data_IF_425548590516
#
_entry.id   IF_425548590516
#
_cell.length_a   1.000
_cell.length_b   1.000
_cell.length_c   1.000
_cell.angle_alpha   90.00
_cell.angle_beta   90.00
_cell.angle_gamma   90.00
#
_symmetry.space_group_name_H-M   'P 1'
#
loop_
_entity.id
_entity.type
_entity.pdbx_description
1 polymer ?
#
# COMPACT_ATOMS: atom_id res chain seq x y z
N UNK A 1 11.61 8.58 43.76
CA UNK A 1 10.71 7.68 44.08
C UNK A 1 9.61 7.29 43.32
N UNK A 2 10.03 6.85 41.88
CA UNK A 2 8.96 6.22 40.62
C UNK A 2 9.20 4.95 40.10
N UNK A 3 10.39 4.46 40.35
CA UNK A 3 10.32 3.50 39.61
C UNK A 3 10.42 1.81 40.65
N UNK A 4 9.19 2.43 41.52
CA UNK A 4 8.28 1.13 42.27
C UNK A 4 6.98 0.21 41.61
N UNK A 5 6.44 0.95 40.84
CA UNK A 5 5.27 0.92 40.02
C UNK A 5 5.04 -0.17 38.61
N UNK A 6 5.90 -0.38 38.23
CA UNK A 6 6.26 -0.65 37.02
C UNK A 6 6.41 -2.46 36.81
N UNK A 7 6.89 -2.71 38.21
CA UNK A 7 7.63 -4.44 38.48
C UNK A 7 6.39 -5.00 38.54
N UNK A 8 5.37 -4.51 39.51
CA UNK A 8 4.08 -4.83 39.47
C UNK A 8 3.04 -5.88 38.42
N UNK A 9 3.54 -5.45 37.71
CA UNK A 9 2.42 -5.87 36.27
C UNK A 9 2.78 -7.20 35.92
N UNK A 10 4.03 -7.76 35.84
CA UNK A 10 4.76 -9.04 34.68
C UNK A 10 5.09 -9.95 35.75
N UNK A 11 4.59 -10.37 37.08
CA UNK A 11 4.78 -12.07 37.26
C UNK A 11 3.65 -12.65 37.66
N UNK A 12 3.06 -13.25 36.69
CA UNK A 12 2.28 -14.51 36.36
C UNK A 12 2.91 -15.30 36.89
N UNK A 13 2.68 -16.14 37.58
CA UNK A 13 3.39 -17.43 37.64
C UNK A 13 3.12 -17.99 39.29
N UNK A 14 2.19 -18.94 39.53
CA UNK A 14 2.20 -20.55 40.15
C UNK A 14 2.70 -20.00 41.73
N UNK A 15 1.57 -20.22 42.53
CA UNK A 15 1.79 -21.11 43.98
C UNK A 15 0.26 -21.76 44.25
N UNK A 16 -0.24 -23.11 44.18
CA UNK A 16 -1.09 -23.21 44.96
C UNK A 16 -1.12 -23.87 46.32
N UNK A 17 -2.36 -24.11 47.26
CA UNK A 17 -2.69 -23.58 47.87
C UNK A 17 -2.59 -24.19 49.68
N UNK A 18 -3.16 -23.38 50.63
CA UNK A 18 -3.27 -24.23 52.18
C UNK A 18 -3.92 -22.65 52.80
N UNK A 19 -5.22 -23.08 53.71
CA UNK A 19 -5.23 -22.91 55.09
C UNK A 19 -6.68 -21.92 54.84
N UNK A 20 -7.78 -22.33 55.81
CA UNK A 20 -9.26 -21.88 55.86
C UNK A 20 -9.00 -20.60 56.99
N UNK A 21 -9.95 -19.45 56.53
CA UNK A 21 -11.42 -19.09 57.79
C UNK A 21 -10.83 -18.15 58.57
N UNK A 22 -11.33 -17.43 58.91
CA UNK A 22 -12.96 -16.89 58.59
C UNK A 22 -13.21 -15.27 58.46
N UNK A 23 -14.57 -15.08 58.12
CA UNK A 23 -15.36 -13.71 57.15
C UNK A 23 -14.99 -12.86 58.47
N UNK A 24 -14.97 -11.11 57.50
CA UNK A 24 -15.10 -9.76 58.50
C UNK A 24 -16.06 -9.09 57.53
N UNK A 25 -17.43 -8.78 58.05
CA UNK A 25 -18.24 -7.93 57.52
C UNK A 25 -17.17 -6.65 56.90
N UNK A 26 -17.54 -5.96 55.61
CA UNK A 26 -17.16 -4.61 55.15
C UNK A 26 -18.26 -4.06 54.57
N UNK A 27 -19.14 -3.16 54.74
CA UNK A 27 -20.00 -2.36 54.81
C UNK A 27 -20.11 -1.86 53.09
N UNK A 28 -21.17 -2.00 52.06
CA UNK A 28 -21.39 -0.61 51.16
C UNK A 28 -21.56 0.57 51.42
N UNK A 29 -20.49 1.33 50.67
CA UNK A 29 -20.66 2.59 50.20
C UNK A 29 -21.37 3.12 48.83
N UNK A 30 -22.37 3.74 48.58
CA UNK A 30 -22.97 3.81 47.30
C UNK A 30 -21.87 4.91 46.50
N UNK A 31 -21.93 4.81 44.86
CA UNK A 31 -21.12 5.29 44.03
C UNK A 31 -22.12 6.57 43.56
N UNK A 32 -21.37 7.93 43.80
CA UNK A 32 -22.68 9.29 43.90
C UNK A 32 -22.88 9.09 42.11
N UNK A 33 -24.06 9.40 42.05
CA UNK A 33 -24.93 9.49 40.92
C UNK A 33 -24.74 10.62 39.65
N UNK A 34 -23.42 11.57 40.31
CA UNK A 34 -22.81 12.33 38.93
C UNK A 34 -22.79 11.82 37.66
N UNK A 35 -22.09 10.96 38.20
CA UNK A 35 -21.19 10.05 36.72
C UNK A 35 -22.14 9.55 35.62
N UNK A 36 -23.41 9.30 35.76
CA UNK A 36 -24.86 8.37 34.86
C UNK A 36 -25.37 9.78 34.54
N UNK A 37 -25.66 11.13 34.84
CA UNK A 37 -25.89 12.00 34.28
C UNK A 37 -25.67 12.78 32.95
N UNK A 38 -24.12 12.90 33.38
CA UNK A 38 -23.37 13.71 32.01
C UNK A 38 -23.38 12.54 31.21
N UNK A 39 -23.45 10.97 30.60
CA UNK A 39 -23.26 10.26 29.87
C UNK A 39 -24.95 10.19 29.17
N UNK A 40 -26.04 10.67 29.98
CA UNK A 40 -27.28 11.14 29.09
C UNK A 40 -27.64 11.98 28.58
N UNK A 41 -26.75 12.88 28.81
CA UNK A 41 -27.08 14.47 28.10
C UNK A 41 -26.32 14.44 26.64
N UNK A 42 -25.03 13.84 26.71
CA UNK A 42 -24.59 13.88 25.45
C UNK A 42 -25.42 12.71 24.20
N UNK A 43 -26.11 11.63 25.08
CA UNK A 43 -26.94 10.91 23.89
C UNK A 43 -28.07 11.40 23.09
N UNK A 44 -28.89 12.72 24.69
CA UNK A 44 -29.81 13.17 23.79
C UNK A 44 -29.68 13.99 22.65
N UNK A 45 -28.12 14.62 22.49
CA UNK A 45 -27.58 16.17 21.86
C UNK A 45 -27.80 15.44 20.20
N UNK A 46 -27.22 14.25 20.64
CA UNK A 46 -27.11 13.54 19.24
C UNK A 46 -28.20 13.18 18.23
N UNK A 47 -29.36 12.56 19.40
CA UNK A 47 -30.68 12.20 18.70
C UNK A 47 -31.00 13.61 18.09
N UNK A 48 -31.46 14.90 18.68
CA UNK A 48 -32.05 15.82 18.49
C UNK A 48 -31.73 16.57 17.07
N UNK A 49 -30.34 16.39 16.79
CA UNK A 49 -29.54 17.05 16.00
C UNK A 49 -29.80 16.23 14.65
N UNK A 50 -30.42 14.47 14.34
CA UNK A 50 -30.68 13.85 13.75
C UNK A 50 -32.41 14.21 13.15
N UNK A 51 -32.96 14.43 14.24
CA UNK A 51 -34.30 14.76 14.24
C UNK A 51 -34.66 15.86 12.90
N UNK A 52 -34.15 17.27 13.50
CA UNK A 52 -34.44 18.12 12.68
C UNK A 52 -33.81 18.35 10.95
N UNK A 53 -32.75 17.40 10.30
CA UNK A 53 -32.98 17.09 9.40
C UNK A 53 -33.91 16.79 8.71
N UNK A 54 -34.68 16.20 9.05
CA UNK A 54 -35.96 15.38 8.28
C UNK A 54 -37.37 16.01 7.81
N UNK A 55 -37.17 17.45 8.93
CA UNK A 55 -38.40 18.08 8.78
C UNK A 55 -38.40 19.31 7.46
N UNK A 56 -37.26 19.47 6.61
CA UNK A 56 -37.32 21.26 6.21
C UNK A 56 -36.98 20.22 4.31
N UNK A 57 -38.48 19.86 3.41
CA UNK A 57 -38.20 19.76 2.03
C UNK A 57 -37.94 20.81 1.62
N UNK A 58 -37.10 20.65 0.51
CA UNK A 58 -36.97 21.97 -0.42
C UNK A 58 -37.61 22.67 -1.70
N UNK A 59 -37.96 23.44 -1.79
CA UNK A 59 -39.46 23.99 -3.17
C UNK A 59 -39.04 23.31 -4.16
N UNK A 60 -40.74 22.70 -4.53
CA UNK A 60 -40.37 22.44 -6.15
C UNK A 60 -39.93 23.49 -6.82
N UNK A 61 -39.04 23.16 -8.28
CA UNK A 61 -39.82 24.14 -9.29
C UNK A 61 -40.57 23.73 -10.35
N UNK A 62 -40.72 23.82 -10.48
CA UNK A 62 -42.53 23.93 -11.41
C UNK A 62 -41.80 23.80 -12.78
N UNK A 63 -42.82 23.00 -13.66
CA UNK A 63 -43.09 22.39 -15.11
C UNK A 63 -42.40 23.02 -16.48
N UNK A 64 -42.06 22.96 -17.50
CA UNK A 64 -41.91 22.88 -18.40
C UNK A 64 -42.41 21.20 -19.28
N UNK A 65 -43.78 21.79 -19.93
CA UNK A 65 -43.86 20.39 -20.75
C UNK A 65 -43.13 20.42 -22.16
N UNK A 66 -42.93 18.98 -22.90
CA UNK A 66 -41.86 18.99 -23.99
C UNK A 66 -43.59 19.16 -25.10
N UNK A 67 -43.35 20.21 -26.52
CA UNK A 67 -44.25 20.22 -27.43
C UNK A 67 -43.65 18.60 -28.16
N UNK A 68 -44.50 18.62 -29.00
CA UNK A 68 -44.80 17.57 -29.98
C UNK A 68 -43.88 17.36 -31.27
N UNK A 69 -43.61 15.69 -31.76
CA UNK A 69 -42.47 16.35 -33.02
C UNK A 69 -43.78 16.01 -34.35
N UNK A 70 -43.22 16.74 -35.43
CA UNK A 70 -43.40 16.48 -37.00
C UNK A 70 -42.66 15.49 -37.48
N UNK A 71 -43.30 15.00 -38.06
CA UNK A 71 -42.97 13.89 -39.43
C UNK A 71 -42.25 14.99 -40.56
N UNK A 72 -41.60 13.97 -41.32
CA UNK A 72 -41.52 14.18 -42.62
C UNK A 72 -40.04 13.51 -43.33
N UNK A 73 -40.87 12.12 -44.12
CA UNK A 73 -40.28 11.64 -45.28
C UNK A 73 -38.75 11.75 -46.01
N UNK A 74 -38.56 10.07 -45.39
CA UNK A 74 -37.42 9.55 -46.67
C UNK A 74 -37.51 10.26 -47.99
N UNK A 75 -36.89 9.76 -48.65
CA UNK A 75 -36.56 9.24 -50.11
C UNK A 75 -35.89 8.21 -50.58
N UNK A 76 -35.83 7.06 -50.93
CA UNK A 76 -35.28 5.99 -51.62
C UNK A 76 -34.97 6.30 -53.02
N UNK A 77 -33.68 5.22 -53.04
CA UNK A 77 -33.39 4.69 -53.93
C UNK A 77 -32.34 5.26 -54.64
N UNK A 78 -30.96 5.12 -55.12
CA UNK A 78 -30.50 4.16 -56.41
C UNK A 78 -28.77 3.33 -56.56
N UNK A 79 -28.53 2.52 -56.57
CA UNK A 79 -28.18 1.64 -57.39
C UNK A 79 -27.12 1.81 -57.94
N UNK A 80 -26.42 0.66 -58.07
CA UNK A 80 -25.11 0.76 -59.13
C UNK A 80 -23.77 1.41 -59.18
N UNK A 81 -23.10 0.73 -59.26
CA UNK A 81 -21.67 0.47 -60.23
C UNK A 81 -20.72 -0.70 -58.92
N UNK A 82 -20.77 -2.07 -59.94
CA UNK A 82 -19.73 -2.43 -59.75
C UNK A 82 -18.08 -2.22 -60.62
N UNK A 83 -17.13 -2.29 -59.51
CA UNK A 83 -15.81 -2.45 -60.11
C UNK A 83 -15.15 -3.42 -59.29
N UNK A 84 -14.61 -4.36 -60.43
CA UNK A 84 -13.65 -5.33 -59.40
C UNK A 84 -12.61 -4.64 -60.37
N UNK A 85 -11.66 -4.59 -59.03
CA UNK A 85 -9.93 -4.95 -58.83
C UNK A 85 -9.61 -5.72 -58.90
N UNK A 86 -9.30 -6.57 -60.09
CA UNK A 86 -8.05 -7.23 -60.12
C UNK A 86 -6.79 -7.14 -59.35
N UNK A 87 -6.60 -8.21 -58.59
CA UNK A 87 -5.14 -7.98 -57.67
C UNK A 87 -4.57 -9.24 -58.88
N UNK A 88 -3.50 -8.67 -59.51
CA UNK A 88 -2.05 -9.36 -59.69
C UNK A 88 -1.09 -10.09 -58.41
N UNK A 89 -0.94 -11.30 -58.75
CA UNK A 89 -0.45 -12.57 -57.71
C UNK A 89 1.24 -12.17 -58.32
N UNK A 90 1.87 -11.58 -57.59
CA UNK A 90 3.24 -11.99 -57.76
C UNK A 90 4.00 -13.29 -57.36
N UNK A 91 4.70 -13.75 -58.71
CA UNK A 91 5.58 -15.34 -58.57
C UNK A 91 6.30 -15.11 -57.29
N UNK A 92 6.61 -16.62 -57.27
CA UNK A 92 7.10 -17.57 -55.76
C UNK A 92 8.67 -16.68 -56.08
N UNK A 93 8.95 -16.43 -54.81
CA UNK A 93 10.54 -16.44 -54.27
C UNK A 93 10.84 -18.33 -53.88
N UNK A 94 12.39 -18.04 -54.31
CA UNK A 94 12.76 -19.42 -53.72
C UNK A 94 12.88 -19.94 -52.03
N UNK A 95 12.75 -21.11 -51.83
CA UNK A 95 13.07 -21.83 -50.08
C UNK A 95 14.31 -20.95 -49.42
N UNK A 96 14.38 -20.24 -48.52
CA UNK A 96 15.29 -19.82 -47.79
C UNK A 96 16.01 -21.19 -46.60
N UNK A 97 17.10 -21.19 -46.70
CA UNK A 97 17.40 -22.32 -45.62
C UNK A 97 17.24 -22.34 -44.37
N UNK A 98 17.34 -23.34 -43.27
CA UNK A 98 16.79 -23.62 -42.37
C UNK A 98 17.46 -22.53 -41.58
N UNK A 99 16.36 -21.47 -40.53
CA UNK A 99 17.41 -20.70 -39.62
C UNK A 99 16.87 -21.48 -38.26
N UNK A 100 18.09 -21.80 -37.70
CA UNK A 100 18.80 -21.87 -36.17
C UNK A 100 17.49 -21.75 -35.53
N UNK A 101 16.52 -22.08 -34.58
CA UNK A 101 15.96 -21.71 -33.11
C UNK A 101 16.85 -20.87 -32.27
N UNK A 102 16.45 -19.53 -32.99
CA UNK A 102 17.16 -18.45 -31.76
C UNK A 102 16.29 -18.64 -30.75
N UNK A 103 17.19 -18.82 -29.62
CA UNK A 103 16.18 -18.96 -28.14
C UNK A 103 15.44 -17.89 -28.00
N UNK A 104 14.28 -18.10 -27.60
CA UNK A 104 13.31 -16.63 -27.10
C UNK A 104 14.00 -16.16 -25.68
N UNK A 105 15.00 -14.99 -26.02
CA UNK A 105 15.20 -14.65 -24.99
C UNK A 105 14.23 -14.47 -23.84
N UNK A 106 14.45 -14.74 -22.33
CA UNK A 106 13.84 -14.48 -21.18
C UNK A 106 13.61 -13.16 -21.08
N UNK A 107 12.32 -11.94 -20.80
CA UNK A 107 12.18 -11.49 -20.83
C UNK A 107 13.25 -10.46 -19.26
N UNK A 108 14.05 -9.24 -20.02
CA UNK A 108 14.36 -8.69 -18.80
C UNK A 108 13.40 -8.00 -17.83
N UNK A 109 13.58 -8.35 -16.65
CA UNK A 109 12.40 -7.81 -15.45
C UNK A 109 13.29 -6.40 -15.21
N UNK A 110 11.92 -5.29 -14.85
CA UNK A 110 12.51 -4.24 -14.07
C UNK A 110 12.94 -4.12 -13.07
N UNK A 111 14.15 -2.95 -12.24
CA UNK A 111 14.05 -3.03 -10.75
C UNK A 111 13.27 -3.32 -9.94
N UNK A 112 13.74 -4.19 -9.26
CA UNK A 112 12.39 -4.12 -7.82
C UNK A 112 11.50 -5.74 -8.15
N UNK A 113 11.68 -6.40 -9.39
CA UNK A 113 11.04 -7.68 -9.62
C UNK A 113 12.26 -8.83 -10.10
N UNK A 114 12.11 -10.33 -9.26
CA UNK A 114 12.69 -11.52 -9.37
C UNK A 114 11.97 -12.58 -9.97
N UNK A 115 12.47 -13.33 -10.72
CA UNK A 115 12.12 -14.81 -11.42
C UNK A 115 11.89 -15.83 -9.96
N UNK A 116 11.14 -16.07 -10.06
CA UNK A 116 10.98 -16.94 -8.81
C UNK A 116 11.94 -18.68 -8.69
N UNK A 117 12.29 -18.73 -9.89
CA UNK A 117 13.17 -19.93 -9.97
C UNK A 117 14.51 -19.77 -10.38
N UNK A 118 14.96 -18.38 -11.15
CA UNK A 118 16.50 -18.19 -11.17
C UNK A 118 16.90 -16.83 -11.19
N UNK A 119 18.13 -16.71 -10.51
CA UNK A 119 18.70 -15.33 -10.22
C UNK A 119 19.68 -15.20 -11.42
N UNK A 120 19.57 -14.06 -12.16
CA UNK A 120 20.46 -13.97 -13.00
C UNK A 120 21.07 -12.38 -13.28
N UNK A 121 22.36 -12.62 -12.98
CA UNK A 121 23.34 -11.45 -13.11
C UNK A 121 22.87 -10.63 -13.98
N UNK A 122 23.22 -8.89 -13.55
CA UNK A 122 22.60 -7.95 -14.09
C UNK A 122 23.82 -7.24 -14.87
N UNK A 123 22.77 -7.10 -16.20
CA UNK A 123 23.96 -6.13 -17.35
C UNK A 123 23.61 -4.81 -16.84
N UNK A 124 24.40 -3.78 -16.87
CA UNK A 124 24.08 -2.32 -17.00
C UNK A 124 23.75 -1.14 -18.07
N UNK A 125 22.28 -0.70 -17.98
CA UNK A 125 22.07 -0.32 -18.97
C UNK A 125 22.54 1.49 -18.75
N UNK A 126 22.79 2.20 -20.13
CA UNK A 126 23.49 3.68 -19.67
C UNK A 126 22.79 4.68 -19.52
N UNK A 127 22.78 5.52 -19.06
CA UNK A 127 22.33 6.68 -18.52
C UNK A 127 21.61 7.99 -19.34
N UNK A 128 20.27 8.12 -19.38
CA UNK A 128 19.54 9.43 -19.38
C UNK A 128 19.94 9.90 -18.33
N UNK A 129 20.13 11.53 -17.85
CA UNK A 129 20.16 12.33 -16.39
C UNK A 129 19.10 12.15 -15.82
N UNK A 130 18.48 11.34 -15.26
CA UNK A 130 16.87 11.24 -14.66
C UNK A 130 18.08 11.29 -13.15
N UNK A 131 16.82 12.06 -12.26
CA UNK A 131 17.61 12.23 -10.67
C UNK A 131 17.89 10.55 -10.48
N UNK A 132 18.81 10.29 -9.78
CA UNK A 132 19.24 8.91 -9.08
C UNK A 132 18.08 8.84 -8.25
N UNK A 133 17.22 7.63 -8.38
CA UNK A 133 16.45 7.23 -7.49
C UNK A 133 16.64 7.24 -5.75
N UNK A 134 17.84 7.30 -5.35
CA UNK A 134 18.35 8.22 -3.81
C UNK A 134 18.07 9.41 -3.95
N UNK A 135 17.82 10.35 -5.10
CA UNK A 135 18.17 12.15 -4.83
C UNK A 135 16.03 12.08 -4.75
N UNK A 136 15.54 10.99 -5.86
CA UNK A 136 13.69 11.09 -5.70
C UNK A 136 13.38 10.93 -3.48
N UNK A 137 14.19 9.76 -3.44
CA UNK A 137 13.30 9.15 -2.25
C UNK A 137 13.66 10.17 -0.66
N UNK A 138 15.34 10.65 -1.24
CA UNK A 138 16.11 11.75 -0.59
C UNK A 138 14.33 12.91 -0.37
N UNK A 139 14.20 13.58 -1.57
CA UNK A 139 13.67 14.90 -1.80
C UNK A 139 12.06 14.55 -1.27
N UNK A 140 11.98 12.97 -0.96
CA UNK A 140 10.51 12.79 -1.09
C UNK A 140 10.34 12.80 0.89
N UNK A 141 11.16 12.08 1.54
CA UNK A 141 11.62 12.18 3.37
C UNK A 141 12.17 13.08 3.65
N UNK A 142 12.10 14.42 2.40
CA UNK A 142 12.94 15.65 3.49
C UNK A 142 12.26 16.00 4.70
N UNK A 143 10.98 16.26 4.43
CA UNK A 143 10.53 16.86 5.35
C UNK A 143 10.60 16.19 7.08
N UNK A 144 10.46 14.46 6.28
CA UNK A 144 10.68 14.09 7.74
C UNK A 144 11.81 13.83 8.54
N UNK A 145 12.99 13.37 7.43
CA UNK A 145 14.47 14.02 7.84
C UNK A 145 14.88 15.35 8.46
N UNK A 146 14.63 16.35 8.06
CA UNK A 146 14.69 17.64 8.16
C UNK A 146 13.68 17.60 9.49
N UNK A 147 12.79 17.41 9.95
CA UNK A 147 12.39 18.27 11.36
C UNK A 147 12.92 16.98 12.42
N UNK A 148 13.33 16.15 12.00
CA UNK A 148 13.98 14.93 12.94
C UNK A 148 15.39 15.48 13.18
N UNK A 149 16.26 15.66 12.25
CA UNK A 149 17.30 15.80 12.31
C UNK A 149 17.57 17.21 12.61
N UNK A 150 16.42 18.34 12.76
CA UNK A 150 16.42 19.59 13.70
C UNK A 150 16.59 19.83 14.76
N UNK A 151 15.53 18.46 15.46
CA UNK A 151 15.00 18.32 16.58
C UNK A 151 16.06 17.12 17.61
N UNK A 152 16.92 16.00 17.14
CA UNK A 152 18.07 15.79 17.60
C UNK A 152 19.36 16.63 17.64
N UNK A 153 19.33 17.55 16.45
CA UNK A 153 20.78 18.31 17.03
C UNK A 153 20.07 19.61 17.80
N UNK A 154 19.29 20.45 18.42
CA UNK A 154 18.61 20.98 19.36
C UNK A 154 18.95 20.18 20.66
N UNK A 155 18.73 18.81 20.78
CA UNK A 155 18.50 18.36 21.65
C UNK A 155 20.08 18.04 22.40
N UNK A 156 20.84 17.29 21.18
CA UNK A 156 22.20 17.45 21.92
C UNK A 156 23.09 18.81 21.88
N UNK A 157 22.48 20.11 21.28
CA UNK A 157 23.38 20.81 21.37
C UNK A 157 23.82 21.48 22.60
N UNK A 158 25.56 21.44 23.24
CA UNK A 158 25.98 21.53 24.81
C UNK A 158 25.41 20.87 25.76
N UNK A 159 24.71 19.52 25.35
CA UNK A 159 24.12 18.48 26.71
C UNK A 159 25.55 17.21 26.77
N UNK A 160 25.90 16.63 27.50
CA UNK A 160 26.21 15.56 27.62
C UNK A 160 24.74 14.15 27.90
N UNK A 161 25.12 13.38 27.29
CA UNK A 161 24.44 11.98 27.20
C UNK A 161 24.10 11.56 28.78
N UNK A 162 22.79 11.61 29.32
CA UNK A 162 22.22 11.55 30.24
C UNK A 162 21.16 10.51 30.07
N UNK A 163 20.05 10.15 31.09
CA UNK A 163 19.37 9.70 31.40
C UNK A 163 18.22 10.65 30.75
N UNK A 164 17.79 11.46 31.18
CA UNK A 164 17.02 12.44 30.60
C UNK A 164 16.98 13.41 29.33
N UNK A 165 18.29 13.25 28.27
CA UNK A 165 18.41 13.18 27.16
C UNK A 165 18.07 12.31 26.51
N UNK A 166 18.09 11.21 26.59
CA UNK A 166 18.59 9.74 26.32
C UNK A 166 16.58 9.25 25.85
N UNK A 167 15.66 9.69 27.54
CA UNK A 167 14.22 9.91 27.37
C UNK A 167 13.44 10.53 26.87
N UNK A 168 14.01 11.98 26.35
CA UNK A 168 13.73 12.91 25.46
C UNK A 168 14.17 12.67 24.13
N UNK A 169 15.40 12.32 23.90
CA UNK A 169 15.75 11.37 22.42
C UNK A 169 14.01 10.36 21.80
N UNK A 170 13.91 9.35 23.07
CA UNK A 170 12.94 8.09 22.89
C UNK A 170 11.48 8.56 22.36
N UNK A 171 11.06 9.97 23.30
CA UNK A 171 10.33 10.48 22.94
C UNK A 171 10.25 11.46 21.34
N UNK A 172 10.90 11.71 21.26
CA UNK A 172 11.14 12.56 19.63
C UNK A 172 10.71 11.11 18.66
N UNK A 173 11.54 10.17 18.97
CA UNK A 173 12.20 9.22 17.70
C UNK A 173 10.24 8.36 17.88
N UNK A 174 9.80 8.34 19.06
CA UNK A 174 8.23 7.92 18.82
C UNK A 174 7.04 8.55 18.41
N UNK A 175 7.44 10.26 18.77
CA UNK A 175 6.71 11.01 17.85
C UNK A 175 6.91 10.92 16.30
N UNK A 176 7.86 10.36 15.53
CA UNK A 176 8.43 11.22 14.17
C UNK A 176 7.76 9.26 13.91
N UNK A 177 6.74 8.06 14.58
CA UNK A 177 6.38 7.11 13.97
C UNK A 177 7.35 5.98 13.77
N UNK A 178 8.78 6.13 14.41
CA UNK A 178 9.70 5.22 14.30
C UNK A 178 9.04 3.86 14.87
N UNK A 179 7.81 3.84 16.18
CA UNK A 179 7.68 2.56 17.26
C UNK A 179 8.47 2.60 18.13
N UNK A 180 8.43 1.89 19.18
CA UNK A 180 8.86 2.37 20.63
C UNK A 180 9.78 1.20 20.49
N UNK A 181 9.54 0.19 20.40
CA UNK A 181 11.06 -0.89 20.01
C UNK A 181 11.96 -0.14 18.99
N UNK A 182 12.07 0.14 18.39
CA UNK A 182 13.09 0.77 17.47
C UNK A 182 13.54 2.13 18.19
N UNK A 183 12.39 3.14 18.87
CA UNK A 183 13.34 4.01 19.54
C UNK A 183 13.82 3.85 21.01
N UNK A 184 13.52 2.65 21.32
CA UNK A 184 14.19 2.02 22.71
C UNK A 184 15.82 1.69 21.73
N UNK A 185 15.67 0.71 21.35
CA UNK A 185 17.15 0.12 20.78
C UNK A 185 18.14 0.86 20.45
N UNK A 186 17.48 2.28 19.64
CA UNK A 186 18.37 3.58 19.42
C UNK A 186 18.90 4.04 20.70
N UNK A 187 18.07 4.36 21.89
CA UNK A 187 18.75 4.80 22.70
C UNK A 187 19.36 4.12 23.49
N UNK A 188 19.17 2.52 23.50
CA UNK A 188 20.13 1.69 24.50
C UNK A 188 21.07 1.67 23.40
N UNK A 189 21.57 1.73 22.46
CA UNK A 189 22.66 1.55 21.61
C UNK A 189 23.38 2.89 21.97
N UNK A 190 22.85 4.15 21.94
CA UNK A 190 23.65 5.33 21.80
C UNK A 190 23.74 5.45 23.51
N UNK A 191 23.46 4.81 24.42
CA UNK A 191 23.48 4.50 25.87
C UNK A 191 24.92 4.18 25.82
N UNK A 192 25.09 2.91 25.70
CA UNK A 192 26.00 1.75 25.75
C UNK A 192 27.37 2.61 24.83
N UNK A 193 27.05 3.61 24.01
CA UNK A 193 28.48 3.67 23.24
C UNK A 193 28.79 4.87 23.78
N UNK A 194 28.08 5.78 24.01
CA UNK A 194 28.32 7.40 24.34
C UNK A 194 28.18 7.79 25.84
N UNK A 195 27.47 7.07 26.75
CA UNK A 195 26.85 7.22 27.85
C UNK A 195 27.98 8.55 28.72
N UNK A 196 27.65 9.11 29.23
CA UNK A 196 28.87 10.35 30.09
C UNK A 196 29.48 11.22 29.18
N UNK A 197 29.88 10.96 27.64
CA UNK A 197 30.19 11.90 26.68
C UNK A 197 29.73 12.67 26.06
N UNK A 198 30.36 13.67 25.29
CA UNK A 198 29.85 14.69 24.62
C UNK A 198 29.39 14.00 23.23
N UNK A 199 28.21 13.76 22.95
CA UNK A 199 27.51 13.50 21.78
C UNK A 199 27.10 14.47 20.46
N UNK A 200 27.30 14.01 19.43
CA UNK A 200 26.98 15.31 18.32
C UNK A 200 25.83 14.48 17.45
N UNK A 201 24.69 15.66 16.91
CA UNK A 201 23.95 15.10 16.22
C UNK A 201 23.87 14.01 14.87
N UNK A 202 24.93 14.19 14.71
CA UNK A 202 25.66 13.43 13.28
C UNK A 202 26.14 12.00 14.15
N UNK A 203 26.59 11.37 15.48
CA UNK A 203 26.50 10.45 16.14
C UNK A 203 24.90 9.61 16.06
N UNK A 204 24.17 10.36 16.50
CA UNK A 204 23.04 9.70 16.72
C UNK A 204 22.43 9.45 15.67
N UNK A 205 22.36 10.50 14.29
CA UNK A 205 21.99 10.13 12.93
C UNK A 205 22.89 8.85 12.58
N UNK A 206 23.54 8.54 12.86
CA UNK A 206 24.61 7.18 11.97
C UNK A 206 24.22 5.92 13.28
N UNK A 207 23.80 6.14 14.41
CA UNK A 207 23.82 5.04 15.27
C UNK A 207 21.71 4.85 14.43
N UNK A 208 21.10 5.43 15.01
CA UNK A 208 19.71 5.60 14.24
C UNK A 208 19.86 5.19 13.17
N UNK A 209 20.35 5.74 11.93
CA UNK A 209 20.64 4.82 10.50
C UNK A 209 21.06 3.16 10.63
N UNK A 210 21.42 3.05 11.53
CA UNK A 210 21.99 1.61 11.92
C UNK A 210 21.32 0.76 12.49
N UNK A 211 20.79 1.14 13.29
CA UNK A 211 19.19 0.44 13.87
C UNK A 211 17.92 0.46 13.01
N UNK A 212 17.55 1.31 12.65
CA UNK A 212 16.64 1.43 11.33
C UNK A 212 17.07 0.23 10.36
N UNK A 213 17.89 0.37 9.82
CA UNK A 213 18.73 -0.92 8.44
C UNK A 213 18.58 -2.14 9.36
N UNK A 214 18.60 -2.48 10.27
CA UNK A 214 18.96 -3.66 11.11
C UNK A 214 16.98 -3.96 11.35
N UNK A 215 16.28 -3.48 10.96
CA UNK A 215 15.06 -3.80 11.37
C UNK A 215 14.36 -4.12 9.91
N UNK A 216 15.21 -2.73 8.80
CA UNK A 216 14.33 -3.15 7.50
C UNK A 216 14.88 -4.51 6.75
N UNK A 217 15.86 -4.17 6.90
CA UNK A 217 17.17 -5.30 6.16
C UNK A 217 16.40 -6.54 6.17
N UNK A 218 15.52 -7.65 7.24
CA UNK A 218 14.72 -8.51 6.64
C UNK A 218 13.73 -8.57 5.73
N UNK A 219 13.35 -7.41 5.72
CA UNK A 219 12.03 -7.10 4.89
C UNK A 219 12.18 -6.40 3.48
N UNK A 220 13.36 -5.70 3.07
CA UNK A 220 13.30 -5.14 1.88
C UNK A 220 13.63 -6.37 0.93
N UNK A 221 12.91 -6.67 0.44
CA UNK A 221 13.01 -7.93 -0.91
C UNK A 221 12.09 -7.58 -1.89
N UNK A 222 12.85 -7.81 -3.22
CA UNK A 222 12.26 -7.77 -4.39
C UNK A 222 10.67 -8.33 -4.76
N UNK A 223 10.18 -7.85 -5.63
CA UNK A 223 8.60 -8.87 -5.77
C UNK A 223 9.23 -10.13 -6.64
N UNK A 224 8.97 -10.96 -6.08
CA UNK A 224 8.90 -12.05 -7.06
C UNK A 224 8.09 -12.59 -7.83
N UNK A 225 8.03 -12.79 -9.27
CA UNK A 225 6.94 -13.17 -10.10
C UNK A 225 7.26 -14.78 -10.66
N UNK A 226 6.46 -15.65 -10.25
CA UNK A 226 6.36 -16.74 -10.66
C UNK A 226 5.83 -16.88 -12.09
N UNK A 227 6.63 -16.92 -13.07
CA UNK A 227 5.57 -16.65 -14.78
C UNK A 227 5.55 -18.11 -14.92
N UNK A 228 6.04 -18.88 -14.50
CA UNK A 228 5.42 -20.29 -14.64
C UNK A 228 3.80 -20.58 -14.76
N UNK A 229 3.39 -19.63 -13.74
CA UNK A 229 1.81 -19.54 -13.49
C UNK A 229 1.39 -18.13 -14.72
N UNK A 230 0.29 -18.91 -15.73
CA UNK A 230 -0.51 -17.76 -16.68
C UNK A 230 -1.84 -17.87 -16.19
N UNK A 231 -1.98 -17.02 -15.62
CA UNK A 231 -1.09 -15.23 -15.51
C UNK A 231 -0.89 -15.50 -13.78
N UNK A 232 0.29 -14.97 -13.63
CA UNK A 232 0.74 -14.60 -12.26
C UNK A 232 -0.06 -13.60 -11.45
N UNK A 233 -0.55 -13.59 -10.81
CA UNK A 233 -2.36 -13.09 -10.29
C UNK A 233 -1.67 -11.93 -8.81
N UNK A 234 -2.07 -10.97 -9.69
CA UNK A 234 -1.50 -9.44 -7.87
C UNK A 234 -2.47 -9.14 -8.02
N UNK A 235 -3.09 -9.45 -6.63
CA UNK A 235 -4.25 -8.85 -5.73
C UNK A 235 -4.36 -7.27 -5.15
N UNK A 236 -4.60 -6.53 -5.56
CA UNK A 236 -3.46 -4.85 -5.09
C UNK A 236 -5.04 -4.44 -3.91
N UNK A 237 -4.69 -4.22 -2.50
CA UNK A 237 -5.68 -4.04 -1.53
C UNK A 237 -5.55 -2.65 -0.56
N UNK A 238 -6.12 -2.49 0.02
CA UNK A 238 -5.86 -0.70 0.93
C UNK A 238 -7.05 -0.11 0.70
N UNK A 239 -7.11 0.85 1.96
CA UNK A 239 -7.83 1.87 2.42
C UNK A 239 -7.95 2.87 0.51
N UNK A 240 -9.13 3.72 0.57
CA UNK A 240 -9.65 4.55 -0.64
C UNK A 240 -8.47 5.44 0.09
N UNK A 241 -7.76 6.10 -0.94
CA UNK A 241 -6.76 7.27 -1.07
C UNK A 241 -5.14 6.65 -1.09
N UNK A 242 -5.24 5.67 -0.53
CA UNK A 242 -3.69 5.05 -0.72
C UNK A 242 -2.90 4.91 -1.74
N UNK A 243 -3.42 4.99 -2.79
CA UNK A 243 -2.91 4.81 -4.62
C UNK A 243 -2.97 3.77 -5.30
N UNK A 244 -3.91 2.62 -4.34
CA UNK A 244 -3.77 1.55 -5.26
C UNK A 244 -4.09 1.36 -6.82
N UNK A 245 -4.78 2.28 -7.13
CA UNK A 245 -5.09 2.16 -8.80
C UNK A 245 -3.98 2.89 -9.28
N UNK A 246 -3.29 4.00 -8.92
CA UNK A 246 -1.90 4.74 -9.31
C UNK A 246 -0.74 3.48 -9.02
N UNK A 247 -0.86 3.02 -7.94
CA UNK A 247 0.37 1.85 -7.69
C UNK A 247 0.21 0.82 -9.07
N UNK A 248 -1.23 0.32 -9.47
CA UNK A 248 -1.48 -0.65 -10.04
C UNK A 248 -0.49 -0.13 -11.36
N UNK A 249 -1.07 1.15 -12.17
CA UNK A 249 -0.47 1.98 -13.40
C UNK A 249 1.12 1.85 -13.45
N UNK A 250 1.63 2.23 -12.35
CA UNK A 250 3.12 2.44 -12.15
C UNK A 250 3.61 0.97 -12.48
N UNK A 251 3.39 -0.08 -11.80
CA UNK A 251 3.74 -0.94 -12.02
C UNK A 251 3.35 -2.16 -13.35
N UNK A 252 2.03 -2.13 -13.99
CA UNK A 252 1.93 -2.25 -15.55
C UNK A 252 3.29 -1.44 -16.23
N UNK A 253 3.07 -0.13 -15.74
CA UNK A 253 4.24 0.22 -16.95
C UNK A 253 5.70 -0.29 -17.09
N UNK A 254 5.39 -0.53 -15.37
CA UNK A 254 7.53 -1.12 -15.22
C UNK A 254 7.24 -2.88 -15.97
N UNK A 255 6.26 -3.18 -16.19
CA UNK A 255 5.96 -4.48 -16.42
C UNK A 255 6.09 -5.01 -17.87
N UNK A 256 5.14 -3.85 -18.45
CA UNK A 256 5.13 -3.88 -19.89
C UNK A 256 6.24 -3.33 -20.82
N UNK A 257 6.94 -2.27 -20.03
CA UNK A 257 7.97 -1.69 -20.34
C UNK A 257 9.55 -2.61 -20.82
N UNK A 258 9.38 -4.04 -19.80
CA UNK A 258 9.57 -5.02 -19.95
C UNK A 258 9.71 -6.22 -20.82
N UNK A 259 8.37 -5.83 -21.25
CA UNK A 259 7.76 -6.62 -22.66
C UNK A 259 7.07 -7.89 -22.64
N UNK A 260 6.35 -7.83 -21.11
CA UNK A 260 5.59 -9.02 -20.25
C UNK A 260 3.94 -8.67 -20.87
N UNK A 261 3.29 -9.15 -20.81
CA UNK A 261 1.97 -9.28 -20.71
C UNK A 261 0.55 -9.21 -20.09
N UNK A 262 0.76 -7.78 -19.75
CA UNK A 262 0.11 -7.56 -18.58
C UNK A 262 -1.53 -7.30 -18.41
N UNK A 263 -2.38 -8.07 -18.03
CA UNK A 263 -4.02 -6.98 -17.77
C UNK A 263 -4.46 -6.44 -16.49
N UNK A 264 -4.81 -5.64 -16.69
CA UNK A 264 -5.70 -5.11 -15.85
C UNK A 264 -7.17 -5.13 -15.37
N UNK A 265 -7.27 -5.55 -14.44
CA UNK A 265 -9.13 -5.74 -13.94
C UNK A 265 -9.57 -4.60 -13.00
N UNK A 266 -10.67 -4.25 -13.19
CA UNK A 266 -11.02 -3.08 -12.20
C UNK A 266 -12.42 -3.31 -11.26
N UNK A 267 -11.52 -4.04 -10.06
CA UNK A 267 -12.33 -4.35 -9.47
C UNK A 267 -13.14 -3.64 -8.32
N UNK A 268 -12.60 -2.35 -8.39
CA UNK A 268 -13.32 -1.20 -7.24
C UNK A 268 -14.33 -1.06 -8.38
N UNK A 269 -15.38 -1.90 -8.16
CA UNK A 269 -16.57 -1.62 -9.30
C UNK A 269 -17.72 -0.34 -8.50
N UNK A 270 -17.21 0.12 -7.29
CA UNK A 270 -18.49 1.27 -6.66
C UNK A 270 -17.82 2.65 -7.14
N UNK A 271 -16.82 2.82 -8.10
CA UNK A 271 -16.61 3.86 -8.38
C UNK A 271 -15.82 4.00 -9.49
N UNK A 272 -17.35 4.85 -10.35
CA UNK A 272 -16.72 4.91 -11.42
C UNK A 272 -15.78 5.92 -12.33
N UNK A 273 -14.89 6.72 -11.29
CA UNK A 273 -13.55 6.99 -11.53
C UNK A 273 -12.72 6.20 -11.33
N UNK A 274 -12.68 5.37 -10.64
CA UNK A 274 -11.35 4.25 -10.12
C UNK A 274 -11.58 3.34 -11.62
N UNK A 275 -12.55 3.04 -12.05
CA UNK A 275 -12.42 1.89 -13.21
C UNK A 275 -12.22 2.72 -14.49
N UNK A 276 -12.60 4.38 -14.67
CA UNK A 276 -12.28 4.87 -15.66
C UNK A 276 -10.09 5.16 -15.75
N UNK A 277 -10.12 5.71 -14.49
CA UNK A 277 -8.61 5.77 -14.30
C UNK A 277 -7.51 5.01 -14.62
N UNK A 278 -8.14 3.22 -14.32
CA UNK A 278 -7.53 2.11 -14.46
C UNK A 278 -7.73 1.81 -15.92
N UNK A 279 -8.63 2.18 -16.77
CA UNK A 279 -8.69 2.65 -17.71
C UNK A 279 -7.84 2.81 -18.78
N UNK A 280 -7.35 4.25 -18.12
CA UNK A 280 -6.50 5.35 -18.79
C UNK A 280 -4.91 4.68 -18.38
N UNK A 281 -5.06 4.25 -17.66
CA UNK A 281 -3.70 3.61 -16.89
C UNK A 281 -3.12 2.01 -18.21
N UNK A 282 -4.70 1.12 -18.57
CA UNK A 282 -4.22 0.07 -18.96
C UNK A 282 -3.99 0.55 -20.53
N UNK A 283 -4.28 1.56 -21.18
CA UNK A 283 -4.30 2.61 -22.74
C UNK A 283 -3.12 3.26 -22.67
N UNK A 284 -2.28 3.24 -21.50
CA UNK A 284 -1.11 4.42 -21.47
C UNK A 284 0.15 2.88 -21.42
N UNK A 285 -0.20 2.14 -21.16
CA UNK A 285 0.96 0.96 -20.60
C UNK A 285 0.67 0.36 -21.55
N UNK A 286 -0.29 -0.16 -22.71
CA UNK A 286 -0.42 -0.89 -23.47
C UNK A 286 -0.98 -2.50 -23.00
N UNK A 287 -1.69 -2.31 -21.76
CA UNK A 287 -2.16 -3.66 -21.20
C UNK A 287 -3.44 -4.21 -21.51
N UNK A 288 -3.84 -5.21 -21.34
CA UNK A 288 -5.24 -5.52 -21.64
C UNK A 288 -6.19 -5.21 -21.08
N UNK A 289 -7.53 -4.95 -20.54
CA UNK A 289 -8.63 -3.91 -19.61
C UNK A 289 -9.20 -5.09 -19.58
N UNK A 290 -9.79 -5.63 -18.22
CA UNK A 290 -11.04 -5.95 -18.11
C UNK A 290 -12.10 -4.56 -17.05
N UNK A 291 -13.38 -4.40 -17.33
CA UNK A 291 -13.73 -3.56 -16.39
C UNK A 291 -15.74 -4.37 -16.31
N UNK A 292 -16.68 -4.13 -16.09
CA UNK A 292 -18.12 -4.51 -15.54
C UNK A 292 -18.48 -3.05 -15.10
N UNK A 293 -19.91 -3.25 -15.11
CA UNK A 293 -20.83 -2.27 -14.93
C UNK A 293 -20.60 -2.13 -13.46
N UNK A 294 -20.93 -0.97 -13.33
CA UNK A 294 -21.22 0.18 -11.86
C UNK A 294 -21.85 -0.52 -10.81
N UNK A 295 -21.68 -1.39 -9.60
CA UNK A 295 -22.05 -2.17 -8.80
C UNK A 295 -22.23 -3.55 -9.04
N UNK A 296 -21.25 -3.89 -10.16
CA UNK A 296 -21.55 -5.45 -10.42
C UNK A 296 -20.73 -6.02 -9.31
N UNK A 297 -20.54 -7.75 -9.06
CA UNK A 297 -20.00 -8.45 -8.25
C UNK A 297 -18.34 -8.23 -8.70
N UNK A 298 -17.62 -7.63 -7.43
CA UNK A 298 -16.02 -7.79 -7.78
C UNK A 298 -15.39 -9.25 -8.25
N UNK A 299 -15.72 -10.12 -7.17
CA UNK A 299 -15.33 -11.69 -7.40
C UNK A 299 -15.61 -12.31 -8.58
N UNK A 300 -17.60 -11.89 -9.40
CA UNK A 300 -17.46 -12.48 -10.50
C UNK A 300 -16.48 -11.43 -11.89
N UNK A 301 -15.86 -10.33 -11.70
CA UNK A 301 -15.27 -9.78 -12.52
C UNK A 301 -13.43 -10.19 -12.40
N UNK A 302 -13.12 -10.71 -11.05
CA UNK A 302 -12.12 -11.58 -11.04
C UNK A 302 -12.30 -12.59 -11.73
N UNK A 303 -13.25 -13.54 -11.15
CA UNK A 303 -12.89 -15.05 -11.82
C UNK A 303 -13.07 -14.99 -13.96
N UNK A 304 -13.89 -13.89 -14.44
CA UNK A 304 -13.98 -13.41 -15.68
C UNK A 304 -12.36 -12.80 -15.83
N UNK A 305 -11.82 -12.23 -15.06
CA UNK A 305 -10.19 -11.38 -15.58
C UNK A 305 -9.42 -12.82 -15.80
N UNK A 306 -9.26 -13.77 -14.67
CA UNK A 306 -8.48 -15.05 -14.63
C UNK A 306 -8.79 -15.69 -16.30
N UNK A 307 -10.43 -16.07 -16.19
CA UNK A 307 -10.04 -16.80 -17.21
C UNK A 307 -9.80 -16.56 -19.11
N UNK A 308 -9.96 -14.64 -18.92
CA UNK A 308 -9.70 -14.33 -19.94
C UNK A 308 -8.02 -14.20 -20.11
N UNK A 309 -7.62 -13.90 -18.82
CA UNK A 309 -5.80 -13.52 -19.00
C UNK A 309 -4.93 -15.05 -19.22
N UNK A 310 -5.79 -16.30 -18.85
CA UNK A 310 -5.39 -17.60 -19.40
C UNK A 310 -5.27 -17.92 -20.57
N UNK A 311 -6.85 -17.48 -20.89
CA UNK A 311 -7.23 -17.50 -22.74
C UNK A 311 -6.44 -16.58 -23.50
N UNK A 312 -5.79 -15.17 -23.22
CA UNK A 312 -5.16 -15.14 -23.74
C UNK A 312 -3.40 -14.72 -23.79
N UNK A 313 -3.36 -15.92 -22.83
CA UNK A 313 -1.50 -16.10 -22.49
C UNK A 313 -0.99 -15.03 -21.69
N UNK A 314 -1.79 -13.91 -20.92
CA UNK A 314 -0.92 -13.38 -19.70
C UNK A 314 -0.44 -13.99 -19.19
N UNK A 315 1.21 -13.00 -18.76
CA UNK A 315 1.61 -13.38 -17.90
C UNK A 315 1.71 -12.86 -16.57
N UNK A 316 1.18 -11.51 -16.78
CA UNK A 316 0.46 -11.27 -14.93
C UNK A 316 -0.85 -10.51 -14.90
N UNK A 317 -1.56 -10.63 -14.12
CA UNK A 317 -2.99 -10.12 -14.17
C UNK A 317 -3.20 -9.50 -12.42
N UNK A 318 -3.21 -8.15 -13.14
CA UNK A 318 -3.45 -6.98 -11.92
C UNK A 318 -4.78 -7.14 -11.59
N UNK A 319 -4.96 -7.15 -10.69
CA UNK A 319 -7.04 -6.82 -9.73
C UNK A 319 -6.72 -5.53 -8.86
N UNK A 320 -7.40 -4.27 -9.29
CA UNK A 320 -7.68 -3.38 -8.33
C UNK A 320 -9.10 -3.82 -7.38
N UNK A 321 -8.94 -3.04 -6.48
CA UNK A 321 -9.85 -3.90 -5.46
C UNK A 321 -10.75 -2.42 -5.05
N UNK A 322 -12.10 -2.18 -4.31
CA UNK A 322 -12.21 -1.37 -2.91
C UNK A 322 -11.62 -0.84 -1.91
N UNK A 323 -11.63 0.03 -1.51
CA UNK A 323 -11.39 0.07 -0.02
C UNK A 323 -11.99 0.84 0.88
N UNK A 324 -13.17 0.99 0.58
CA UNK A 324 -14.11 1.73 1.31
C UNK A 324 -14.45 0.71 2.96
N UNK A 325 -13.09 1.31 3.39
CA UNK A 325 -12.93 0.97 5.43
C UNK A 325 -14.32 1.44 6.36
N UNK A 326 -15.36 2.37 5.66
CA UNK A 326 -16.11 2.95 6.69
C UNK A 326 -17.02 1.77 6.71
N UNK A 327 -17.49 1.08 5.51
CA UNK A 327 -18.36 -0.56 5.15
C UNK A 327 -17.33 -1.08 5.73
N UNK A 328 -16.37 -1.50 6.95
CA UNK A 328 -15.27 -2.59 6.95
C UNK A 328 -15.78 -4.06 6.70
N UNK A 329 -16.96 -4.42 7.19
CA UNK A 329 -17.63 -5.56 7.02
C UNK A 329 -17.87 -5.91 5.74
N UNK A 330 -18.26 -5.34 4.60
CA UNK A 330 -19.03 -5.38 3.18
C UNK A 330 -17.38 -5.72 2.66
N UNK A 331 -16.85 -4.77 2.88
CA UNK A 331 -15.59 -4.70 2.26
C UNK A 331 -14.39 -6.19 2.40
N UNK A 332 -14.42 -6.48 3.75
CA UNK A 332 -13.91 -7.68 4.21
C UNK A 332 -14.69 -8.78 3.30
N UNK A 333 -15.77 -9.20 3.77
CA UNK A 333 -16.53 -10.55 2.95
C UNK A 333 -16.53 -10.03 1.34
N UNK A 334 -16.29 -9.23 0.79
CA UNK A 334 -16.12 -8.89 -1.00
C UNK A 334 -14.58 -9.48 -0.89
N UNK A 335 -13.40 -8.73 0.01
CA UNK A 335 -12.09 -9.52 -0.67
C UNK A 335 -11.77 -10.69 -0.44
N UNK A 336 -12.80 -11.43 0.90
CA UNK A 336 -12.61 -13.12 1.04
C UNK A 336 -13.27 -13.59 -0.06
N UNK A 337 -14.59 -12.99 -0.82
CA UNK A 337 -15.18 -13.45 -2.09
C UNK A 337 -14.14 -13.95 -2.91
N UNK A 338 -13.05 -12.92 -3.15
CA UNK A 338 -12.56 -12.52 -4.26
C UNK A 338 -11.36 -13.46 -4.23
N UNK A 339 -10.73 -13.78 -3.04
CA UNK A 339 -9.61 -14.39 -2.91
C UNK A 339 -10.40 -16.11 -2.62
N UNK A 340 -11.16 -16.32 -2.58
CA UNK A 340 -12.32 -17.57 -2.54
C UNK A 340 -12.45 -18.15 -4.00
N UNK A 341 -12.89 -16.92 -4.95
CA UNK A 341 -13.29 -17.38 -6.27
C UNK A 341 -11.92 -17.82 -7.27
N UNK A 342 -10.37 -16.88 -6.37
CA UNK A 342 -9.23 -16.99 -7.46
C UNK A 342 -8.76 -18.22 -7.10
N UNK A 343 -8.84 -18.35 -5.64
CA UNK A 343 -8.38 -19.77 -4.86
C UNK A 343 -8.90 -21.11 -5.74
N UNK A 344 -10.28 -21.26 -6.49
CA UNK A 344 -10.80 -22.38 -6.66
C UNK A 344 -10.43 -22.39 -8.19
N UNK A 345 -10.02 -21.04 -8.57
CA UNK A 345 -9.11 -21.18 -10.84
C UNK A 345 -7.97 -21.96 -10.26
N UNK A 346 -7.23 -21.59 -9.42
CA UNK A 346 -5.84 -21.58 -9.16
C UNK A 346 -5.82 -22.25 -7.64
N UNK A 347 -5.45 -22.86 -6.78
CA UNK A 347 -5.09 -23.06 -5.82
C UNK A 347 -3.77 -21.97 -5.12
N UNK A 348 -3.16 -21.69 -5.50
CA UNK A 348 -2.05 -20.77 -5.36
C UNK A 348 -2.49 -19.54 -5.42
N UNK A 349 -3.40 -18.72 -6.30
CA UNK A 349 -4.18 -18.01 -6.23
C UNK A 349 -4.84 -17.06 -5.64
N UNK A 350 -4.63 -15.28 -5.13
CA UNK A 350 -3.65 -15.26 -5.82
C UNK A 350 -2.41 -14.99 -4.97
N UNK A 351 -1.19 -15.37 -5.91
CA UNK A 351 -0.02 -15.80 -5.49
C UNK A 351 0.17 -14.27 -5.22
N UNK A 352 0.53 -13.27 -5.24
CA UNK A 352 0.88 -11.90 -4.33
C UNK A 352 -0.36 -11.02 -3.93
N UNK A 353 -0.79 -10.93 -3.00
CA UNK A 353 -1.46 -10.06 -2.24
C UNK A 353 -0.59 -8.53 -1.59
N UNK A 354 -0.87 -7.48 -2.52
CA UNK A 354 0.01 -6.46 -2.17
C UNK A 354 -0.67 -5.36 -1.64
N UNK A 355 -0.31 -4.85 -0.31
CA UNK A 355 -1.17 -3.86 0.46
C UNK A 355 -0.82 -2.54 0.09
N UNK A 356 -1.42 -1.99 -0.31
CA UNK A 356 -0.98 0.09 -0.62
C UNK A 356 -1.02 0.93 0.56
N UNK A 357 -0.40 1.37 1.32
CA UNK A 357 -0.12 1.58 2.58
C UNK A 357 -0.13 3.81 2.41
N UNK A 358 -0.77 4.27 2.96
CA UNK A 358 -0.31 5.78 3.06
C UNK A 358 0.38 6.41 3.93
N UNK A 359 1.63 6.47 3.79
CA UNK A 359 2.58 6.99 5.04
C UNK A 359 2.31 8.52 5.87
N UNK A 360 0.99 9.51 5.08
CA UNK A 360 0.34 10.26 5.79
C UNK A 360 -0.15 9.81 6.95
N UNK A 361 -1.02 8.89 7.14
CA UNK A 361 -1.89 8.17 7.85
C UNK A 361 -1.02 7.70 9.06
N UNK A 362 0.07 8.07 9.51
CA UNK A 362 0.90 7.42 10.99
C UNK A 362 0.44 6.33 11.30
N UNK A 363 0.13 5.94 12.38
CA UNK A 363 0.00 4.62 13.39
C UNK A 363 -1.43 4.23 12.80
N UNK A 364 -2.52 4.78 12.12
CA UNK A 364 -3.87 4.10 11.55
C UNK A 364 -3.33 3.37 10.97
N UNK A 365 -2.06 3.34 9.91
CA UNK A 365 -1.41 2.14 8.90
C UNK A 365 -1.55 1.10 9.49
N UNK A 366 -0.80 0.53 10.89
CA UNK A 366 -0.72 -0.29 11.68
C UNK A 366 -1.50 -1.36 11.65
N UNK A 367 -3.06 -0.50 12.05
CA UNK A 367 -4.05 -1.28 11.91
C UNK A 367 -4.93 -1.66 10.94
N UNK A 368 -4.43 -1.26 10.13
CA UNK A 368 -5.05 -1.32 8.44
C UNK A 368 -3.90 -2.84 7.84
N UNK A 369 -2.75 -2.60 8.05
CA UNK A 369 -2.10 -4.33 7.88
C UNK A 369 -2.32 -5.66 8.39
N UNK A 370 -2.84 -5.24 9.59
CA UNK A 370 -3.47 -6.72 10.56
C UNK A 370 -4.60 -6.98 10.00
N UNK A 371 -5.55 -5.66 9.64
CA UNK A 371 -7.04 -6.05 8.92
C UNK A 371 -6.80 -6.89 7.60
N UNK A 372 -6.20 -6.22 6.95
CA UNK A 372 -5.64 -6.92 5.68
C UNK A 372 -5.05 -8.01 5.43
N UNK A 373 -4.47 -8.54 6.18
CA UNK A 373 -3.49 -9.42 6.43
C UNK A 373 -4.53 -10.74 6.74
N UNK A 374 -5.04 -10.18 8.07
CA UNK A 374 -5.99 -11.52 8.39
C UNK A 374 -7.22 -12.08 7.13
N UNK A 375 -7.96 -11.10 6.42
CA UNK A 375 -8.29 -11.27 5.82
C UNK A 375 -8.45 -11.75 3.91
N UNK A 376 -7.67 -11.25 3.69
CA UNK A 376 -7.39 -10.75 2.40
C UNK A 376 -5.43 -11.71 2.09
N UNK A 377 -5.22 -12.02 3.45
CA UNK A 377 -3.46 -13.25 2.72
C UNK A 377 -2.51 -12.02 2.40
N UNK A 378 -2.49 -10.87 2.77
CA UNK A 378 -1.22 -9.90 2.40
C UNK A 378 0.35 -10.34 2.84
N UNK A 379 1.07 -10.30 1.70
CA UNK A 379 1.87 -10.91 1.50
C UNK A 379 3.39 -10.17 1.12
N UNK A 380 2.77 -8.75 0.79
CA UNK A 380 3.56 -7.52 0.51
C UNK A 380 3.25 -6.34 0.56
N UNK A 381 3.86 -5.44 0.75
CA UNK A 381 3.39 -3.93 0.94
C UNK A 381 4.17 -2.89 0.08
N UNK A 382 3.66 -1.85 0.15
CA UNK A 382 3.51 -0.42 -0.92
C UNK A 382 3.76 0.39 0.09
N UNK A 383 4.58 1.38 0.25
CA UNK A 383 4.22 2.67 1.16
C UNK A 383 4.39 3.64 -0.44
N UNK A 384 2.82 4.65 -0.14
CA UNK A 384 3.25 5.61 -0.88
C UNK A 384 3.30 6.66 0.04
N UNK A 385 3.03 7.64 -0.91
CA UNK A 385 3.32 9.66 -0.30
C UNK A 385 4.29 9.79 0.72
N UNK A 386 5.30 9.20 0.12
CA UNK A 386 6.41 9.48 1.20
C UNK A 386 6.64 10.96 0.89
N UNK A 387 6.65 11.93 -0.03
CA UNK A 387 6.99 12.83 -0.86
C UNK A 387 5.93 13.88 0.06
N UNK A 388 4.74 14.02 0.70
CA UNK A 388 3.51 14.31 1.27
C UNK A 388 4.02 14.62 3.21
N UNK A 389 4.56 13.77 3.66
CA UNK A 389 4.20 13.42 4.82
C UNK A 389 5.87 13.73 5.88
N UNK A 390 5.73 13.95 6.74
CA UNK A 390 6.65 14.36 7.89
C UNK A 390 6.54 12.80 8.85
N UNK A 391 5.84 12.43 8.35
CA UNK A 391 5.88 10.98 9.48
C UNK A 391 6.23 9.00 8.53
N UNK A 392 7.29 9.67 7.64
CA UNK A 392 8.08 8.19 7.12
C UNK A 392 8.17 7.04 7.94
N UNK A 393 8.83 7.51 9.16
CA UNK A 393 9.15 6.82 10.16
C UNK A 393 7.85 5.27 10.57
N UNK A 394 6.84 5.49 10.18
CA UNK A 394 6.16 4.76 10.23
C UNK A 394 6.05 3.48 9.39
N UNK A 395 7.13 3.16 8.39
CA UNK A 395 7.07 1.59 7.63
C UNK A 395 8.25 1.43 8.37
N UNK A 396 8.90 1.86 8.93
CA UNK A 396 9.81 0.98 10.58
C UNK A 396 9.02 0.48 11.75
N UNK A 397 8.50 1.37 11.80
CA UNK A 397 7.25 0.55 12.88
C UNK A 397 6.08 -0.78 12.47
N UNK A 398 6.11 -0.65 11.18
CA UNK A 398 5.28 -1.23 10.38
C UNK A 398 5.98 -2.68 9.98
N UNK A 399 7.42 -2.76 9.64
CA UNK A 399 8.70 -3.36 9.10
C UNK A 399 8.57 -4.10 10.84
N UNK A 400 9.12 -3.37 11.99
CA UNK A 400 9.31 -4.38 13.05
C UNK A 400 8.06 -5.16 13.56
N UNK A 401 7.03 -4.55 13.28
CA UNK A 401 5.87 -5.50 14.19
C UNK A 401 5.01 -6.39 13.17
N UNK A 402 4.95 -6.32 11.77
CA UNK A 402 4.91 -7.30 11.00
C UNK A 402 5.68 -7.90 10.37
N UNK A 403 6.81 -7.75 9.67
CA UNK A 403 7.36 -8.31 9.15
C UNK A 403 7.16 -8.94 7.96
N UNK A 404 6.10 -7.95 7.30
CA UNK A 404 5.81 -8.04 5.62
C UNK A 404 7.05 -7.45 5.10
N UNK A 405 7.10 -8.16 3.95
CA UNK A 405 7.88 -7.68 2.67
C UNK A 405 7.80 -5.99 1.91
N UNK A 406 8.23 -5.18 2.27
CA UNK A 406 8.36 -3.99 1.33
C UNK A 406 8.44 -4.23 0.16
N UNK A 407 7.96 -4.49 -1.13
CA UNK A 407 8.27 -4.50 -2.84
C UNK A 407 9.31 -2.82 -3.03
N UNK A 408 8.11 -1.69 -2.42
CA UNK A 408 7.75 -0.89 -3.33
C UNK A 408 7.73 0.69 -2.46
N UNK A 409 8.21 1.78 -2.99
CA UNK A 409 7.69 3.09 -2.21
C UNK A 409 7.28 4.49 -3.08
N UNK A 410 6.35 4.40 -2.93
CA UNK A 410 6.30 5.92 -3.57
C UNK A 410 6.77 7.14 -3.13
N UNK A 411 7.34 7.92 -4.38
CA UNK A 411 8.12 9.21 -4.08
C UNK A 411 7.33 10.37 -4.74
N UNK A 412 6.04 10.13 -5.22
CA UNK A 412 5.70 11.31 -6.18
C UNK A 412 4.89 10.42 -6.98
N UNK A 413 4.29 11.74 -7.99
CA UNK A 413 2.97 11.36 -8.58
C UNK A 413 3.25 10.80 -10.10
N UNK A 414 4.62 11.03 -10.37
CA UNK A 414 5.10 10.27 -11.86
C UNK A 414 5.25 9.01 -11.72
N UNK A 415 5.50 8.72 -13.03
CA UNK A 415 4.99 6.76 -13.46
C UNK A 415 6.37 6.17 -13.14
N UNK A 416 7.53 6.92 -13.33
CA UNK A 416 8.91 6.60 -12.64
C UNK A 416 8.69 6.66 -10.97
N UNK A 417 8.04 7.29 -10.48
CA UNK A 417 7.96 7.46 -9.30
C UNK A 417 7.38 6.48 -8.10
N UNK A 418 7.65 5.19 -8.62
CA UNK A 418 7.68 3.88 -7.73
C UNK A 418 8.96 2.91 -8.10
N UNK A 419 9.57 3.12 -6.71
CA UNK A 419 10.58 2.63 -6.53
C UNK A 419 11.05 1.32 -6.04
N UNK A 420 11.68 0.60 -5.87
CA UNK A 420 12.43 -0.54 -5.22
C UNK A 420 12.58 -0.27 -4.12
N UNK A 421 12.10 -1.11 -3.04
CA UNK A 421 12.68 -0.70 -1.83
C UNK A 421 14.71 -1.13 -1.00
N UNK A 422 15.21 -0.33 -0.90
CA UNK A 422 16.35 -0.85 0.00
C UNK A 422 16.56 -0.07 1.40
N UNK A 423 16.60 -0.90 2.21
CA UNK A 423 16.40 -0.79 3.68
C UNK A 423 17.81 0.32 4.05
N UNK A 424 19.24 0.48 3.70
CA UNK A 424 20.44 1.38 3.60
C UNK A 424 19.74 2.84 3.17
N UNK A 425 19.34 3.06 1.88
CA UNK A 425 18.72 4.16 1.72
C UNK A 425 17.73 4.90 1.90
N UNK A 426 16.71 4.32 2.49
CA UNK A 426 15.81 4.52 3.46
C UNK A 426 16.35 4.95 4.50
N UNK A 427 17.05 4.21 5.20
CA UNK A 427 17.20 4.21 6.23
C UNK A 427 18.40 5.74 6.98
N UNK A 428 19.27 5.92 6.28
CA UNK A 428 19.97 6.90 5.39
C UNK A 428 19.46 8.56 5.17
N UNK A 429 18.19 8.06 4.14
CA UNK A 429 17.40 9.06 3.97
C UNK A 429 17.19 10.31 5.39
N UNK A 430 15.82 9.15 6.21
CA UNK A 430 15.02 9.24 7.49
C UNK A 430 16.09 10.06 8.11
N UNK A 431 17.53 9.16 8.49
CA UNK A 431 18.88 9.74 9.53
C UNK A 431 19.07 11.23 9.32
N UNK A 432 18.83 11.78 7.83
CA UNK A 432 19.37 13.06 7.31
C UNK A 432 21.07 12.64 6.43
N UNK A 433 21.40 11.50 6.53
CA UNK A 433 22.82 10.99 6.14
C UNK A 433 22.61 11.47 4.76
N UNK A 434 24.06 12.23 4.41
CA UNK A 434 24.36 12.13 2.92
C UNK A 434 25.06 10.45 2.06
N UNK A 435 24.62 10.02 1.21
CA UNK A 435 24.99 9.20 0.67
C UNK A 435 26.80 9.49 0.32
#
# INVERSE_FOLDING_TARGET
MALGFIKKVFTFGKDKPSGAAPAEEAQDAPASDESLQQIGEEQTAVDQMSQDAAENPLPEQEGVSPRPADHDEAPESSSDADATIKLEVPEAMPPVGEEEHAGLAEPALPKGFTLGTTATERVPDEPVQKLSWFQRLRTGLFRTSSQLTGQITALFTKRKLDEDTLQDLEDLLIQADLGVETAMCIADTLSSERYGKDVTGEDVARIMASEITKVLKPVARPLELDLSHKPHVILVVGVNGTGKTTTIGKLAAKLSGSGLKVMLAAGDTFRAAAIEQLKIWADRTGSTFIGTKLGADAAGLAYEAFEKAKAEKSDVLIIDTAGRLQNKTELMAELEKIVRVLGKLDPNAPHTVLQTLDATTGQNAMAQVEIFRNIAGVNGLVMTKLDGTARGGILVAIAAKHRLPVYFIGVGEGIDDLEPFEADDFANAIAGLGS
#
